data_IF_608400566648
#
_entry.id   IF_608400566648
#
_cell.length_a   1.000
_cell.length_b   1.000
_cell.length_c   1.000
_cell.angle_alpha   90.00
_cell.angle_beta   90.00
_cell.angle_gamma   90.00
#
_symmetry.space_group_name_H-M   'P 1'
#
loop_
_entity.id
_entity.type
_entity.pdbx_description
1 polymer ?
#
# COMPACT_ATOMS: atom_id res chain seq x y z
N UNK A 1 0.16 2.13 5.58
CA UNK A 1 -1.40 1.48 5.39
C UNK A 1 -0.86 0.90 3.77
N UNK A 2 -0.70 2.17 2.79
CA UNK A 2 -0.82 1.97 1.16
C UNK A 2 0.15 2.07 0.55
N UNK A 3 1.26 1.64 0.99
CA UNK A 3 2.64 1.07 -0.11
C UNK A 3 2.98 2.21 -0.64
N UNK A 4 2.15 4.13 -0.71
CA UNK A 4 2.64 4.85 -1.78
C UNK A 4 3.65 5.38 -1.30
N UNK A 5 4.44 6.05 -2.67
CA UNK A 5 5.74 6.81 -2.52
C UNK A 5 5.66 7.76 -1.52
N UNK A 6 6.39 8.08 -1.00
CA UNK A 6 6.52 9.67 -0.03
C UNK A 6 6.17 10.54 -0.52
N UNK A 7 6.71 11.11 -1.62
CA UNK A 7 5.99 12.43 -2.65
C UNK A 7 4.87 12.40 -2.97
N UNK A 8 3.86 11.24 -3.29
CA UNK A 8 2.80 10.85 -3.45
C UNK A 8 1.87 10.88 -2.19
N UNK A 9 2.59 10.42 -0.92
CA UNK A 9 1.61 10.98 0.09
C UNK A 9 1.54 12.41 0.60
N UNK A 10 2.41 12.90 0.64
CA UNK A 10 2.73 14.38 0.94
C UNK A 10 1.85 15.48 -0.41
N UNK A 11 1.27 15.20 -1.14
CA UNK A 11 0.42 15.66 -2.18
C UNK A 11 -1.16 15.38 -1.97
N UNK A 12 -1.15 14.73 -0.89
CA UNK A 12 -2.52 14.40 -0.45
C UNK A 12 -3.41 15.04 0.01
N UNK A 13 -4.33 16.10 0.01
CA UNK A 13 -5.18 16.96 0.61
C UNK A 13 -5.95 16.56 1.87
N UNK A 14 -6.75 16.79 2.80
CA UNK A 14 -7.76 16.30 3.60
C UNK A 14 -8.92 15.94 2.87
N UNK A 15 -9.47 16.47 1.89
CA UNK A 15 -10.52 16.14 0.88
C UNK A 15 -10.23 15.09 -0.42
N UNK A 16 -9.06 14.76 -0.03
CA UNK A 16 -9.00 13.27 -0.85
C UNK A 16 -9.23 12.29 -0.08
N UNK A 17 -9.56 11.73 1.24
CA UNK A 17 -9.67 10.83 1.65
C UNK A 17 -11.07 11.05 1.67
N UNK A 18 -11.66 9.50 1.15
CA UNK A 18 -13.05 9.61 1.09
C UNK A 18 -13.58 8.39 2.21
N UNK A 19 -13.90 8.98 3.35
CA UNK A 19 -14.04 7.84 4.89
C UNK A 19 -15.94 7.39 4.18
N UNK A 20 -16.62 7.80 3.32
CA UNK A 20 -17.84 6.76 3.61
C UNK A 20 -17.60 5.75 2.44
N UNK A 21 -17.02 5.66 1.40
CA UNK A 21 -16.33 5.14 0.29
C UNK A 21 -15.03 4.09 0.75
N UNK A 22 -14.36 4.48 1.77
CA UNK A 22 -13.08 3.87 2.22
C UNK A 22 -12.08 3.97 1.13
N UNK A 23 -11.53 5.34 0.61
CA UNK A 23 -10.92 5.23 -0.32
C UNK A 23 -9.93 6.53 -0.51
N UNK A 24 -8.44 6.60 -0.74
CA UNK A 24 -7.59 7.56 -0.90
C UNK A 24 -7.76 7.76 -2.62
N UNK A 25 -8.30 9.29 -2.45
CA UNK A 25 -7.96 9.91 -4.35
C UNK A 25 -7.10 10.09 -4.58
N UNK A 26 -5.57 9.73 -5.62
CA UNK A 26 -4.35 10.41 -5.59
C UNK A 26 -4.11 10.85 -6.52
N UNK A 27 -4.20 12.84 -6.54
CA UNK A 27 -4.89 13.34 -7.93
C UNK A 27 -2.98 13.67 -8.68
N UNK A 28 -2.25 13.30 -7.65
CA UNK A 28 -0.45 13.88 -8.72
C UNK A 28 -0.03 12.86 -7.98
N UNK A 29 -0.12 11.91 -9.17
CA UNK A 29 1.31 10.61 -8.92
C UNK A 29 2.39 10.70 -9.82
N UNK A 30 3.33 9.61 -9.79
CA UNK A 30 4.71 10.37 -10.51
C UNK A 30 4.40 10.14 -12.14
N UNK A 31 3.61 9.52 -12.54
CA UNK A 31 3.08 9.21 -14.15
C UNK A 31 1.74 10.04 -14.42
N UNK A 32 1.27 10.95 -13.27
CA UNK A 32 0.59 11.83 -13.89
C UNK A 32 -1.23 11.47 -14.42
N UNK A 33 -1.45 10.45 -13.64
CA UNK A 33 -2.74 9.93 -13.56
C UNK A 33 -3.33 9.81 -12.38
N UNK A 34 -4.41 9.64 -12.56
CA UNK A 34 -5.50 9.73 -11.00
C UNK A 34 -5.25 8.55 -10.79
N UNK A 35 -4.93 8.09 -9.05
CA UNK A 35 -5.78 6.75 -8.88
C UNK A 35 -6.39 6.85 -7.50
N UNK A 36 -7.38 5.62 -7.46
CA UNK A 36 -7.78 5.64 -6.34
C UNK A 36 -7.21 4.40 -5.50
N UNK A 37 -7.00 4.45 -4.44
CA UNK A 37 -6.59 3.18 -3.46
C UNK A 37 -7.74 2.95 -1.75
N UNK A 38 -7.97 1.46 -2.07
CA UNK A 38 -9.11 1.76 -0.69
C UNK A 38 -8.23 1.93 0.49
N UNK A 39 -9.02 2.07 1.56
CA UNK A 39 -8.58 2.48 2.77
C UNK A 39 -8.50 1.46 3.69
N UNK A 40 -8.25 0.53 4.02
CA UNK A 40 -8.37 -0.49 5.28
C UNK A 40 -8.98 0.64 6.16
N UNK A 41 -10.20 -0.44 7.15
CA UNK A 41 -10.64 0.11 8.43
C UNK A 41 -9.84 0.58 9.29
N UNK A 42 -8.47 0.17 9.67
CA UNK A 42 -7.84 0.58 10.57
C UNK A 42 -6.65 1.79 10.35
N UNK A 43 -6.64 2.26 9.18
CA UNK A 43 -6.23 3.36 8.32
C UNK A 43 -7.10 4.32 8.43
N UNK A 44 -8.40 4.15 8.21
CA UNK A 44 -9.62 4.73 7.98
C UNK A 44 -9.48 5.76 9.35
N UNK A 45 -9.54 4.62 10.28
CA UNK A 45 -9.73 5.18 12.19
C UNK A 45 -8.43 6.13 12.08
N UNK A 46 -7.72 5.36 12.23
CA UNK A 46 -5.95 6.14 12.66
C UNK A 46 -6.44 7.82 11.47
N UNK A 47 -6.92 7.51 10.46
CA UNK A 47 -6.75 9.25 10.23
C UNK A 47 -7.69 9.65 10.06
N UNK A 48 -8.72 9.44 10.70
CA UNK A 48 -10.24 10.54 11.71
C UNK A 48 -9.46 10.68 12.92
N UNK A 49 -8.53 9.84 13.66
CA UNK A 49 -8.16 10.63 15.02
C UNK A 49 -7.18 11.54 14.61
N UNK A 50 -6.43 11.31 13.84
CA UNK A 50 -5.19 12.23 13.07
C UNK A 50 -5.82 13.44 12.71
N UNK A 51 -7.18 13.53 12.04
CA UNK A 51 -7.63 14.41 11.40
C UNK A 51 -8.30 15.85 12.59
N UNK A 52 -8.92 14.78 14.15
CA UNK A 52 -9.25 15.32 15.30
C UNK A 52 -8.48 16.35 15.96
N UNK A 53 -6.73 15.59 15.52
CA UNK A 53 -6.19 16.42 16.01
C UNK A 53 -5.31 17.78 15.26
N UNK A 54 -5.16 17.46 14.34
CA UNK A 54 -4.73 17.81 13.00
C UNK A 54 -5.69 19.50 13.25
N UNK A 55 -6.67 19.05 12.64
CA UNK A 55 -7.73 20.15 12.02
C UNK A 55 -7.58 20.54 10.74
N UNK A 56 -8.22 21.33 10.61
CA UNK A 56 -7.96 21.59 8.69
C UNK A 56 -8.58 21.84 7.99
N UNK A 57 -8.66 22.20 6.86
CA UNK A 57 -9.48 22.69 5.76
C UNK A 57 -9.87 21.63 4.58
N UNK A 58 -10.90 21.10 4.07
CA UNK A 58 -10.67 19.95 2.89
C UNK A 58 -9.30 20.06 1.99
N UNK A 59 -8.95 21.64 1.20
CA UNK A 59 -8.11 21.93 0.77
C UNK A 59 -6.75 22.19 1.41
N UNK A 60 -6.59 21.70 2.32
CA UNK A 60 -5.17 21.91 3.49
C UNK A 60 -4.72 19.82 2.72
N UNK A 61 -2.82 20.41 2.66
CA UNK A 61 -2.56 19.07 2.64
C UNK A 61 -2.79 18.24 4.26
N UNK A 62 -2.90 16.75 3.78
CA UNK A 62 -3.02 15.94 4.64
C UNK A 62 -1.98 15.89 5.91
N UNK A 63 -1.02 16.21 4.96
CA UNK A 63 0.61 15.95 5.95
C UNK A 63 1.29 17.25 5.72
N UNK A 64 1.50 17.80 6.64
CA UNK A 64 1.79 19.37 6.84
C UNK A 64 3.18 19.69 7.77
N UNK A 65 3.67 20.92 7.46
CA UNK A 65 4.32 21.15 8.21
C UNK A 65 4.02 21.93 9.56
N UNK A 66 4.69 22.79 9.99
CA UNK A 66 3.92 23.31 11.59
C UNK A 66 3.62 24.44 11.19
N UNK A 67 3.28 24.89 9.90
CA UNK A 67 2.88 26.39 9.25
C UNK A 67 1.02 26.06 8.30
N UNK A 68 1.53 24.85 8.36
CA UNK A 68 0.20 24.25 7.47
C UNK A 68 0.23 23.90 6.12
N UNK A 69 2.12 24.04 5.65
CA UNK A 69 2.06 24.20 4.27
C UNK A 69 2.78 22.77 3.79
N UNK A 70 2.99 22.35 2.27
CA UNK A 70 3.05 21.27 2.06
C UNK A 70 4.50 20.95 2.63
N UNK A 71 4.72 20.33 3.27
CA UNK A 71 5.88 19.29 3.64
C UNK A 71 6.56 18.60 3.15
N UNK A 72 7.98 18.81 2.89
CA UNK A 72 8.81 18.71 2.16
C UNK A 72 9.86 16.92 2.57
N UNK A 73 9.25 16.53 1.46
CA UNK A 73 10.25 14.86 1.14
C UNK A 73 11.48 14.75 2.15
N UNK A 74 12.34 15.93 2.10
CA UNK A 74 13.79 15.68 3.01
C UNK A 74 13.48 15.60 4.49
N UNK A 75 12.41 16.77 4.85
CA UNK A 75 11.80 16.93 6.42
C UNK A 75 11.19 15.40 6.61
N UNK A 76 10.57 15.16 5.92
CA UNK A 76 9.79 13.90 6.37
C UNK A 76 11.00 12.17 6.63
N UNK A 77 11.99 12.22 5.62
CA UNK A 77 12.53 11.38 5.58
C UNK A 77 13.69 11.69 6.63
N UNK A 78 13.86 12.63 7.13
CA UNK A 78 14.68 13.23 8.00
C UNK A 78 13.79 12.51 9.68
N UNK A 79 12.69 12.82 9.73
CA UNK A 79 11.98 12.95 10.69
C UNK A 79 11.54 10.97 11.09
N UNK A 80 11.91 10.14 9.87
CA UNK A 80 11.56 8.89 10.02
C UNK A 80 12.82 8.22 10.43
N UNK A 81 14.33 8.82 10.01
CA UNK A 81 15.31 8.49 10.26
C UNK A 81 15.59 8.53 11.92
N UNK A 82 15.38 9.75 12.40
CA UNK A 82 15.79 10.12 13.80
C UNK A 82 14.49 9.04 14.55
N UNK A 83 12.98 9.00 14.57
CA UNK A 83 12.36 7.94 14.59
C UNK A 83 13.31 6.62 15.02
N UNK A 84 13.46 5.99 13.98
CA UNK A 84 14.05 4.53 13.88
C UNK A 84 15.14 4.47 14.78
N UNK A 85 16.46 5.73 14.88
CA UNK A 85 17.63 5.62 15.01
C UNK A 85 17.49 5.38 16.42
N UNK A 86 16.22 6.29 17.02
CA UNK A 86 15.67 6.09 18.54
C UNK A 86 15.51 4.50 19.39
N UNK A 87 14.74 4.09 18.02
CA UNK A 87 14.51 2.88 18.62
C UNK A 87 15.16 1.69 18.34
N UNK A 88 16.84 1.95 17.91
CA UNK A 88 17.49 0.84 17.16
C UNK A 88 17.43 0.02 16.26
N UNK A 89 16.23 0.89 15.32
CA UNK A 89 16.45 0.46 14.22
C UNK A 89 17.37 0.34 12.64
N UNK A 90 18.28 -0.15 12.47
CA UNK A 90 19.32 0.13 11.49
C UNK A 90 18.75 0.39 10.37
N UNK A 91 17.19 0.23 9.56
CA UNK A 91 16.89 0.32 8.17
C UNK A 91 15.85 1.54 8.57
N UNK A 92 16.55 2.49 8.09
CA UNK A 92 16.32 4.56 8.43
C UNK A 92 15.25 4.91 7.06
N UNK A 93 15.16 4.28 6.01
CA UNK A 93 15.00 4.28 4.51
C UNK A 93 13.70 4.51 4.62
N UNK A 94 13.23 5.64 4.42
CA UNK A 94 11.45 5.87 3.95
C UNK A 94 10.77 4.36 3.08
N UNK A 95 11.39 4.20 2.27
CA UNK A 95 10.97 3.13 1.14
C UNK A 95 10.77 1.80 1.88
N UNK A 96 11.70 1.56 2.86
CA UNK A 96 11.63 -0.31 3.44
C UNK A 96 9.84 0.21 3.95
N UNK A 97 9.17 0.91 4.54
CA UNK A 97 7.39 1.02 4.28
C UNK A 97 6.94 0.35 3.39
N UNK A 98 7.25 0.38 2.16
CA UNK A 98 6.50 0.44 0.69
C UNK A 98 6.91 -1.17 0.56
N UNK A 99 8.40 -1.53 0.94
CA UNK A 99 9.08 -2.67 0.66
C UNK A 99 8.86 -4.00 1.80
N UNK A 100 8.01 -3.28 2.96
CA UNK A 100 7.44 -4.18 4.06
C UNK A 100 5.98 -4.50 3.29
N UNK A 101 5.10 -3.20 3.21
CA UNK A 101 3.75 -3.14 1.96
C UNK A 101 3.64 -4.39 1.24
N UNK A 102 4.52 -4.26 0.39
CA UNK A 102 4.36 -5.31 -0.93
C UNK A 102 4.94 -6.56 -0.60
N UNK A 103 6.14 -6.87 0.61
CA UNK A 103 6.44 -8.25 0.92
C UNK A 103 5.00 -8.76 1.64
N UNK A 104 4.38 -8.05 2.54
CA UNK A 104 3.75 -9.09 3.13
C UNK A 104 2.42 -8.89 2.35
N UNK A 105 2.26 -8.00 1.34
CA UNK A 105 1.26 -8.69 0.35
C UNK A 105 1.34 -10.15 -0.58
N UNK A 106 2.11 -9.71 -0.88
CA UNK A 106 3.03 -11.40 -1.60
C UNK A 106 2.91 -12.39 -0.30
N UNK A 107 3.43 -12.51 0.97
CA UNK A 107 3.66 -13.57 1.73
C UNK A 107 1.95 -13.80 2.08
N UNK A 108 1.03 -12.73 2.37
CA UNK A 108 -0.28 -13.14 2.40
C UNK A 108 -1.29 -13.52 1.14
N UNK A 109 -0.64 -13.89 0.08
CA UNK A 109 -1.12 -14.41 -1.13
C UNK A 109 -1.68 -13.50 -2.01
N UNK A 110 -2.02 -12.07 -1.99
CA UNK A 110 -2.42 -11.03 -2.43
C UNK A 110 -1.88 -11.24 -3.81
N UNK A 111 -3.28 -10.89 -4.73
CA UNK A 111 -3.16 -10.52 -6.18
C UNK A 111 -2.08 -9.49 -6.51
N UNK A 112 -1.05 -9.82 -7.14
CA UNK A 112 -0.14 -9.14 -7.85
C UNK A 112 -0.34 -8.35 -8.58
N UNK A 113 -1.36 -7.74 -9.78
CA UNK A 113 -1.42 -7.13 -10.26
C UNK A 113 -2.44 -6.29 -9.70
N UNK A 114 -3.06 -6.35 -8.31
CA UNK A 114 -3.57 -5.72 -7.55
C UNK A 114 -2.62 -4.74 -7.27
N UNK A 115 -1.42 -5.39 -6.46
CA UNK A 115 -0.36 -4.98 -5.80
C UNK A 115 0.24 -3.76 -6.79
N UNK A 116 0.50 -4.11 -7.91
CA UNK A 116 0.80 -3.26 -9.13
C UNK A 116 0.02 -1.85 -9.31
N UNK A 117 -1.19 -2.10 -9.20
CA UNK A 117 -2.06 -0.81 -9.06
C UNK A 117 -2.03 -0.35 -8.27
N UNK A 118 -2.20 -0.78 -6.80
CA UNK A 118 -1.98 0.16 -5.60
C UNK A 118 -0.65 0.65 -5.47
N UNK A 119 0.28 0.10 -5.53
CA UNK A 119 1.74 0.86 -6.12
C UNK A 119 1.88 2.17 -6.79
N UNK A 120 0.98 1.80 -8.17
CA UNK A 120 1.29 2.32 -8.93
C UNK A 120 2.86 2.49 -9.79
N UNK A 121 3.29 0.92 -10.10
CA UNK A 121 4.18 0.28 -10.96
C UNK A 121 3.44 0.91 -12.34
N UNK A 122 4.58 1.15 -13.24
CA UNK A 122 4.32 1.40 -14.88
C UNK A 122 4.28 -0.16 -15.66
N UNK A 123 5.06 -0.69 -14.86
CA UNK A 123 5.52 -1.76 -15.44
C UNK A 123 5.28 -3.29 -14.55
N UNK A 124 4.85 -4.50 -14.47
CA UNK A 124 4.63 -5.57 -13.37
C UNK A 124 5.83 -6.12 -13.55
N UNK A 125 6.48 -6.07 -14.61
CA UNK A 125 8.50 -7.00 -13.65
C UNK A 125 8.88 -5.82 -12.40
N UNK A 126 8.65 -4.50 -12.14
CA UNK A 126 9.09 -3.99 -10.73
C UNK A 126 8.29 -4.76 -9.60
N UNK A 127 6.91 -5.47 -9.60
CA UNK A 127 6.38 -6.01 -8.87
C UNK A 127 6.74 -7.70 -8.76
N UNK A 128 7.09 -7.87 -10.19
CA UNK A 128 7.67 -9.16 -9.73
C UNK A 128 8.84 -9.54 -9.17
N UNK A 129 9.76 -8.51 -8.94
CA UNK A 129 10.48 -8.32 -8.65
C UNK A 129 10.75 -9.21 -6.75
N UNK A 130 9.27 -8.45 -6.42
CA UNK A 130 8.77 -8.58 -4.93
C UNK A 130 8.37 -10.38 -4.81
N UNK A 131 7.75 -10.96 -6.05
CA UNK A 131 7.96 -12.81 -5.81
C UNK A 131 8.93 -13.36 -6.23
N UNK A 132 9.95 -12.69 -6.91
CA UNK A 132 11.28 -13.72 -7.16
C UNK A 132 11.85 -13.20 -5.18
N UNK A 133 11.89 -12.79 -4.84
CA UNK A 133 12.24 -12.02 -3.84
C UNK A 133 11.92 -12.85 -2.45
N UNK A 134 10.33 -12.88 -2.06
CA UNK A 134 9.96 -13.66 -1.86
C UNK A 134 8.86 -14.55 -1.91
N UNK A 135 9.40 -15.17 -3.11
CA UNK A 135 8.32 -16.32 -3.51
C UNK A 135 8.15 -17.39 -2.80
N UNK A 136 6.61 -17.72 -3.12
CA UNK A 136 5.92 -18.72 -2.61
C UNK A 136 6.21 -20.32 -3.40
N UNK A 137 6.83 -21.20 -2.54
CA UNK A 137 6.77 -22.94 -2.46
C UNK A 137 5.41 -22.65 -4.08
N UNK A 138 5.97 -23.07 -4.92
CA UNK A 138 4.87 -23.50 -6.35
C UNK A 138 3.91 -24.53 -5.70
N UNK A 139 3.82 -25.24 -4.88
CA UNK A 139 3.20 -26.08 -4.55
C UNK A 139 1.82 -25.54 -3.48
N UNK A 140 2.38 -24.61 -2.63
CA UNK A 140 1.14 -23.98 -2.15
C UNK A 140 0.46 -23.26 -3.13
N UNK A 141 -1.17 -24.36 -2.61
CA UNK A 141 -2.66 -23.90 -3.25
C UNK A 141 -2.58 -24.61 -4.73
N UNK A 142 -1.64 -24.67 -5.04
CA UNK A 142 -1.63 -25.76 -5.99
C UNK A 142 -2.91 -26.68 -6.16
N UNK A 143 -3.39 -27.29 -5.30
CA UNK A 143 -4.49 -28.21 -5.30
C UNK A 143 -6.00 -27.39 -5.80
N UNK A 144 -5.73 -26.00 -4.67
CA UNK A 144 -7.11 -25.27 -5.33
C UNK A 144 -7.03 -24.33 -6.23
N UNK A 145 -6.13 -24.05 -7.59
CA UNK A 145 -6.12 -23.88 -8.75
C UNK A 145 -6.17 -24.78 -9.65
N UNK A 146 -5.74 -26.06 -9.03
CA UNK A 146 -5.84 -27.17 -10.15
C UNK A 146 -7.29 -27.35 -10.82
N UNK A 147 -7.55 -27.44 -12.25
CA UNK A 147 -8.78 -27.76 -13.07
C UNK A 147 -8.87 -29.29 -12.64
N UNK A 148 -8.39 -30.16 -12.65
CA UNK A 148 -8.57 -31.36 -12.43
C UNK A 148 -8.96 -31.65 -10.74
N UNK A 149 -8.70 -31.06 -9.86
CA UNK A 149 -8.88 -30.80 -8.65
C UNK A 149 -10.43 -30.44 -8.50
N UNK A 150 -10.63 -29.32 -8.99
CA UNK A 150 -11.81 -28.85 -9.03
C UNK A 150 -12.98 -29.31 -9.81
N UNK A 151 -12.73 -30.51 -10.83
CA UNK A 151 -13.78 -31.15 -11.47
C UNK A 151 -14.16 -32.28 -10.57
N UNK A 152 -13.13 -33.12 -9.66
CA UNK A 152 -13.30 -34.03 -8.89
C UNK A 152 -14.20 -33.69 -7.59
N UNK A 153 -14.04 -32.50 -6.84
CA UNK A 153 -15.38 -32.20 -6.40
C UNK A 153 -17.11 -32.07 -6.92
N UNK A 154 -16.82 -32.46 -8.03
CA UNK A 154 -18.03 -32.36 -8.80
C UNK A 154 -18.49 -33.42 -9.12
N UNK A 155 -17.66 -34.36 -9.51
CA UNK A 155 -17.76 -36.22 -9.82
C UNK A 155 -17.17 -36.81 -9.46
N UNK A 156 -17.68 -37.60 -8.05
CA UNK A 156 -16.82 -38.84 -7.66
C UNK A 156 -17.30 -39.96 -8.00
N UNK A 157 -16.97 -40.57 -9.33
CA UNK A 157 -16.45 -41.47 -9.67
C UNK A 157 -16.01 -41.76 -11.40
N UNK A 158 -14.56 -41.32 -11.38
CA UNK A 158 -14.33 -41.95 -13.24
C UNK A 158 -14.84 -43.54 -12.87
N UNK A 159 -15.70 -43.80 -13.43
CA UNK A 159 -15.85 -45.89 -13.60
C UNK A 159 -14.88 -46.10 -14.76
N UNK A 160 -13.46 -46.70 -14.68
CA UNK A 160 -13.51 -47.36 -15.67
C UNK A 160 -13.95 -48.56 -16.39
#
# INVERSE_FOLDING_TARGET
GTGNRLSTALNVKIKDVDFDNNVLRLSKTKNRKQQIIPLSNTLAIILKQYLEIRGGKPDDYLFCNEYGEKASDRTYQQLVRRYNIKRNINRTSIHCFRHTFAKNWVLANGDIARLKTILGHSSIAVTNEYLQMFGQDLQMDFEKFNPLDNLKAKNSVIKM
#
